data_IF_067258475355
#
_entry.id   IF_067258475355
#
_cell.length_a   1.000
_cell.length_b   1.000
_cell.length_c   1.000
_cell.angle_alpha   90.00
_cell.angle_beta   90.00
_cell.angle_gamma   90.00
#
_symmetry.space_group_name_H-M   'P 1'
#
loop_
_entity.id
_entity.type
_entity.pdbx_description
1 polymer ?
#
# COMPACT_ATOMS: atom_id res chain seq x y z
N UNK A 1 -52.13 9.57 -13.73
CA UNK A 1 -51.39 8.57 -13.09
C UNK A 1 -52.15 7.73 -11.99
N UNK A 2 -53.43 6.90 -12.21
CA UNK A 2 -53.82 6.57 -10.85
C UNK A 2 -53.22 6.10 -9.61
N UNK A 3 -53.39 6.86 -8.51
CA UNK A 3 -52.54 6.42 -7.50
C UNK A 3 -53.30 5.25 -6.49
N UNK A 4 -51.94 4.16 -6.46
CA UNK A 4 -52.57 3.04 -6.21
C UNK A 4 -52.85 2.73 -4.48
N UNK A 5 -53.88 2.64 -4.25
CA UNK A 5 -54.41 3.00 -2.53
C UNK A 5 -53.43 1.81 -1.99
N UNK A 6 -52.84 2.02 -0.90
CA UNK A 6 -51.92 1.24 -0.01
C UNK A 6 -52.75 0.50 1.26
N UNK A 7 -52.82 -0.69 0.85
CA UNK A 7 -53.59 -1.42 2.05
C UNK A 7 -53.02 -1.42 3.29
N UNK A 8 -53.85 -1.85 4.24
CA UNK A 8 -53.17 -2.09 5.39
C UNK A 8 -52.05 -3.08 5.84
N UNK A 9 -52.13 -4.03 5.07
CA UNK A 9 -50.94 -5.24 5.37
C UNK A 9 -49.95 -4.58 4.27
N UNK A 10 -49.93 -3.98 2.96
CA UNK A 10 -49.14 -3.39 2.67
C UNK A 10 -48.04 -2.42 3.09
N UNK A 11 -48.36 -1.41 4.26
CA UNK A 11 -48.26 -0.60 4.91
C UNK A 11 -47.32 -1.39 6.23
N UNK A 12 -48.07 -2.33 6.50
CA UNK A 12 -47.30 -3.13 7.52
C UNK A 12 -45.97 -4.05 7.17
N UNK A 13 -46.15 -4.40 6.10
CA UNK A 13 -44.44 -5.29 5.07
C UNK A 13 -43.54 -3.72 5.09
N UNK A 14 -44.26 -2.75 4.13
CA UNK A 14 -42.94 -1.22 4.25
C UNK A 14 -42.34 -0.95 5.54
N UNK A 15 -43.08 -1.23 6.32
CA UNK A 15 -42.22 -0.46 7.65
C UNK A 15 -41.43 -1.62 8.39
N UNK A 16 -41.70 -2.93 7.97
CA UNK A 16 -41.05 -4.59 8.34
C UNK A 16 -39.51 -4.42 7.20
N UNK A 17 -39.76 -3.94 6.23
CA UNK A 17 -38.77 -4.25 5.11
C UNK A 17 -37.96 -2.55 5.34
N UNK A 18 -38.57 -1.69 6.04
CA UNK A 18 -37.67 -0.61 6.33
C UNK A 18 -36.86 -0.77 7.36
N UNK A 19 -37.78 -1.24 8.44
CA UNK A 19 -37.04 -1.73 9.90
C UNK A 19 -35.81 -2.44 9.52
N UNK A 20 -36.26 -3.42 8.58
CA UNK A 20 -34.58 -4.87 8.17
C UNK A 20 -33.66 -3.91 7.48
N UNK A 21 -33.97 -3.07 6.75
CA UNK A 21 -33.27 -2.63 5.77
C UNK A 21 -31.97 -1.35 6.96
N UNK A 22 -33.32 -0.77 7.54
CA UNK A 22 -31.85 -0.21 8.94
C UNK A 22 -31.13 -0.53 9.75
N UNK A 23 -31.72 -1.81 10.00
CA UNK A 23 -30.97 -2.61 11.24
C UNK A 23 -29.49 -3.59 9.82
N UNK A 24 -30.27 -3.97 8.79
CA UNK A 24 -28.87 -4.23 7.84
C UNK A 24 -27.75 -3.23 8.07
N UNK A 25 -28.59 -2.07 7.45
CA UNK A 25 -27.41 -1.03 7.55
C UNK A 25 -26.57 -0.41 8.82
N UNK A 26 -26.92 -0.71 9.95
CA UNK A 26 -26.47 -0.53 11.33
C UNK A 26 -25.57 -1.33 11.24
N UNK A 27 -25.81 -2.74 11.07
CA UNK A 27 -24.83 -4.11 11.43
C UNK A 27 -23.82 -3.84 10.32
N UNK A 28 -23.66 -3.24 9.37
CA UNK A 28 -22.81 -2.97 8.09
C UNK A 28 -22.24 -1.92 9.03
N UNK A 29 -22.82 -0.82 9.15
CA UNK A 29 -21.82 0.44 9.53
C UNK A 29 -20.75 0.02 10.69
N UNK A 30 -21.78 -0.43 11.81
CA UNK A 30 -20.49 -1.40 12.99
C UNK A 30 -19.49 -1.98 12.57
N UNK A 31 -19.90 -2.75 11.89
CA UNK A 31 -18.67 -3.73 10.94
C UNK A 31 -17.60 -3.12 10.74
N UNK A 32 -17.90 -2.31 9.68
CA UNK A 32 -16.99 -1.16 8.84
C UNK A 32 -16.36 -0.66 10.34
N UNK A 33 -16.70 0.38 11.14
CA UNK A 33 -16.66 1.11 12.27
C UNK A 33 -15.33 0.05 12.88
N UNK A 34 -15.79 -1.30 13.46
CA UNK A 34 -15.03 -2.06 13.86
C UNK A 34 -13.67 -2.24 13.42
N UNK A 35 -14.19 -2.86 12.17
CA UNK A 35 -12.55 -2.76 11.05
C UNK A 35 -11.81 -1.83 11.36
N UNK A 36 -12.17 -0.51 11.13
CA UNK A 36 -11.62 0.58 10.93
C UNK A 36 -10.64 0.77 12.35
N UNK A 37 -11.07 0.60 13.34
CA UNK A 37 -10.57 0.46 14.80
C UNK A 37 -9.41 -0.55 14.62
N UNK A 38 -9.66 -1.83 13.94
CA UNK A 38 -8.72 -3.04 13.94
C UNK A 38 -7.27 -2.52 13.44
N UNK A 39 -7.16 -1.84 11.81
CA UNK A 39 -6.39 -1.61 11.27
C UNK A 39 -5.34 -0.65 11.95
N UNK A 40 -6.50 0.64 12.63
CA UNK A 40 -6.07 1.59 13.20
C UNK A 40 -4.98 1.46 14.50
N UNK A 41 -5.41 0.06 15.09
CA UNK A 41 -4.75 -0.60 16.45
C UNK A 41 -3.30 -1.09 15.73
N UNK A 42 -3.51 -1.43 14.98
CA UNK A 42 -2.41 -2.48 14.14
C UNK A 42 -1.31 -1.82 13.15
N UNK A 43 -1.84 -0.59 12.80
CA UNK A 43 -0.56 0.03 12.58
C UNK A 43 0.28 1.02 13.61
N UNK A 44 -0.57 1.28 14.97
CA UNK A 44 0.11 2.20 16.00
C UNK A 44 0.64 1.01 16.54
N UNK A 45 0.26 -0.33 16.40
CA UNK A 45 1.51 -1.29 16.75
C UNK A 45 2.43 -1.49 16.72
N UNK A 46 2.62 -1.81 14.93
CA UNK A 46 3.55 -1.93 14.40
C UNK A 46 4.66 -0.79 14.35
N UNK A 47 4.29 0.91 14.41
CA UNK A 47 4.28 1.49 14.62
C UNK A 47 5.82 2.10 15.98
N UNK A 48 4.78 1.43 17.16
CA UNK A 48 5.07 1.52 18.79
C UNK A 48 6.43 0.28 18.47
N UNK A 49 6.46 -1.16 17.98
CA UNK A 49 7.16 -2.20 18.29
C UNK A 49 8.56 -1.76 17.44
N UNK A 50 8.80 -0.40 16.24
CA UNK A 50 9.70 -0.33 15.64
C UNK A 50 10.31 0.93 16.42
N UNK A 51 9.75 1.71 17.24
CA UNK A 51 10.25 2.82 17.85
C UNK A 51 10.67 2.20 19.14
N UNK A 52 9.94 1.26 19.76
CA UNK A 52 10.60 0.33 21.00
C UNK A 52 11.97 -0.07 20.57
N UNK A 53 12.23 -1.08 19.21
CA UNK A 53 13.23 -1.93 19.02
C UNK A 53 14.26 -0.28 18.82
N UNK A 54 14.20 0.57 17.99
CA UNK A 54 15.56 1.94 17.18
C UNK A 54 16.01 2.39 19.09
N UNK A 55 14.83 2.62 20.18
CA UNK A 55 15.48 2.59 21.27
C UNK A 55 16.32 1.75 21.92
N UNK A 56 16.06 0.17 21.29
CA UNK A 56 17.12 -0.41 22.21
C UNK A 56 17.94 -0.20 21.38
N UNK A 57 18.23 -0.41 20.51
CA UNK A 57 19.42 -0.26 19.49
C UNK A 57 20.27 0.36 19.51
N UNK A 58 19.59 2.20 19.93
CA UNK A 58 20.04 3.26 20.54
C UNK A 58 21.07 3.19 21.88
N UNK A 59 20.56 2.40 22.02
CA UNK A 59 21.05 2.00 24.14
C UNK A 59 22.33 1.04 23.66
N UNK A 60 22.03 0.70 22.93
CA UNK A 60 23.06 -0.72 22.70
C UNK A 60 24.54 0.19 21.92
N UNK A 61 23.91 0.83 21.18
CA UNK A 61 24.85 1.62 20.65
C UNK A 61 25.44 2.56 21.22
N UNK A 62 24.77 3.04 22.11
CA UNK A 62 25.21 4.18 23.60
C UNK A 62 26.58 3.39 24.35
N UNK A 63 26.10 2.23 24.73
CA UNK A 63 26.83 1.05 26.19
C UNK A 63 28.56 0.53 25.06
N UNK A 64 27.82 0.46 23.20
CA UNK A 64 29.37 0.28 23.05
C UNK A 64 30.33 1.19 22.42
N UNK A 65 29.75 2.30 22.40
CA UNK A 65 30.45 3.85 22.13
C UNK A 65 31.26 3.81 23.04
N UNK A 66 30.47 3.85 24.74
CA UNK A 66 31.14 4.17 25.76
C UNK A 66 32.41 2.97 26.02
N UNK A 67 32.07 1.42 25.74
CA UNK A 67 33.55 0.61 25.92
C UNK A 67 34.40 1.01 24.93
N UNK A 68 34.03 1.23 23.59
CA UNK A 68 35.42 1.84 22.75
C UNK A 68 35.75 3.12 22.89
N UNK A 69 35.22 3.73 23.47
CA UNK A 69 35.84 4.73 24.33
C UNK A 69 37.08 5.02 25.05
N UNK A 70 36.47 3.37 26.07
CA UNK A 70 37.03 3.10 27.44
C UNK A 70 38.81 2.69 26.86
N UNK A 71 38.63 2.00 25.49
CA UNK A 71 39.59 1.25 25.05
C UNK A 71 40.69 2.39 23.46
N UNK A 72 40.28 3.85 24.01
CA UNK A 72 40.77 4.90 23.69
C UNK A 72 40.50 5.28 22.31
N UNK A 73 39.41 4.53 21.91
CA UNK A 73 38.61 5.20 20.56
C UNK A 73 38.15 6.42 20.56
N UNK A 74 38.34 7.45 19.76
CA UNK A 74 37.62 8.59 19.69
C UNK A 74 36.09 8.54 19.43
N UNK A 75 35.09 8.94 20.17
CA UNK A 75 33.61 9.74 19.82
C UNK A 75 33.76 10.20 17.67
N UNK A 76 34.59 10.80 17.55
CA UNK A 76 34.66 11.24 16.53
C UNK A 76 35.36 10.38 15.08
N UNK A 77 36.46 9.93 15.64
CA UNK A 77 36.84 8.53 14.36
C UNK A 77 35.70 7.75 14.46
N UNK A 78 34.96 6.97 15.33
CA UNK A 78 33.72 6.17 15.23
C UNK A 78 32.59 7.17 14.44
N UNK A 79 32.22 8.24 14.37
CA UNK A 79 32.06 9.03 13.88
C UNK A 79 31.70 9.09 12.15
N UNK A 80 33.03 9.63 12.45
CA UNK A 80 33.29 9.38 10.59
C UNK A 80 33.39 8.22 10.06
N UNK A 81 33.65 7.27 10.71
CA UNK A 81 33.47 5.97 10.40
C UNK A 81 32.04 5.23 9.58
N UNK A 82 31.48 5.72 10.72
CA UNK A 82 29.79 5.57 10.47
C UNK A 82 29.37 6.51 9.15
N UNK A 83 29.65 7.84 9.23
CA UNK A 83 29.54 8.47 7.84
C UNK A 83 30.10 8.32 6.27
N UNK A 84 31.50 7.54 6.76
CA UNK A 84 31.72 6.79 5.47
C UNK A 84 31.29 5.47 5.09
N UNK A 85 30.70 4.91 5.96
CA UNK A 85 30.10 3.91 5.66
C UNK A 85 28.11 3.89 5.22
N UNK A 86 28.02 5.05 5.43
CA UNK A 86 26.70 5.85 4.96
C UNK A 86 27.00 6.80 3.81
N UNK A 87 27.89 6.69 3.61
CA UNK A 87 28.54 7.22 1.62
C UNK A 87 28.92 6.41 1.23
N UNK A 88 28.74 4.99 1.57
CA UNK A 88 29.65 4.16 0.43
C UNK A 88 28.48 3.40 0.07
N UNK A 89 27.94 3.72 -1.34
CA UNK A 89 27.52 3.19 -2.28
C UNK A 89 27.14 1.38 -1.88
N UNK A 90 26.10 1.43 -1.33
CA UNK A 90 26.13 0.20 -0.75
C UNK A 90 26.21 -1.23 -1.53
N UNK A 91 27.48 -1.79 -1.39
CA UNK A 91 27.97 -2.86 -1.62
C UNK A 91 26.41 -4.28 -2.74
N UNK A 92 26.40 -4.66 -3.66
CA UNK A 92 25.51 -5.22 -4.10
C UNK A 92 26.24 -6.48 -3.27
N UNK A 93 26.17 -6.98 -2.22
CA UNK A 93 26.33 -8.59 -1.52
C UNK A 93 25.34 -9.08 -2.41
N UNK A 94 25.79 -9.86 -2.69
CA UNK A 94 24.67 -11.21 -3.41
C UNK A 94 24.06 -11.90 -2.28
N UNK A 95 22.96 -11.92 -1.52
CA UNK A 95 22.23 -12.62 -0.72
C UNK A 95 20.89 -12.47 -1.48
N UNK A 96 20.78 -13.78 -1.91
CA UNK A 96 19.24 -14.14 -2.47
C UNK A 96 18.94 -14.13 -1.70
N UNK A 97 17.01 -13.54 -1.66
CA UNK A 97 15.67 -13.71 -1.00
C UNK A 97 16.49 -12.41 0.31
N UNK A 98 16.20 -11.22 0.18
CA UNK A 98 14.97 -10.02 0.64
C UNK A 98 14.94 -9.17 -0.47
N UNK A 99 13.83 -8.92 -1.14
CA UNK A 99 13.85 -8.11 -2.50
C UNK A 99 13.29 -6.58 -1.58
N UNK A 100 14.57 -6.02 -2.01
CA UNK A 100 14.29 -3.99 -0.76
C UNK A 100 13.20 -3.39 -2.40
N UNK A 101 11.81 -3.77 -1.82
CA UNK A 101 10.99 -3.10 -2.65
C UNK A 101 11.05 -1.64 -2.36
N UNK A 102 11.12 -1.00 -3.26
CA UNK A 102 11.26 0.25 -3.49
C UNK A 102 9.71 0.64 -3.03
N UNK A 103 9.78 2.11 -1.73
CA UNK A 103 8.71 2.28 -0.79
C UNK A 103 7.07 1.87 -1.20
N UNK A 104 6.41 1.36 -0.55
CA UNK A 104 5.15 0.79 -0.88
C UNK A 104 4.65 2.06 -1.94
N UNK A 105 4.17 1.99 -2.23
CA UNK A 105 3.07 2.52 -3.87
C UNK A 105 2.03 1.49 -3.27
N UNK A 106 1.05 2.40 -2.61
CA UNK A 106 -0.42 1.57 -2.35
C UNK A 106 -0.78 0.38 -3.09
N UNK A 107 -1.46 -0.52 -2.38
CA UNK A 107 -1.85 -1.70 -2.83
C UNK A 107 -2.01 -2.06 -3.88
N UNK A 108 -2.55 -0.77 -4.82
CA UNK A 108 -3.46 -0.73 -6.17
C UNK A 108 -3.00 0.37 -7.43
N UNK A 109 -2.28 0.12 -7.11
CA UNK A 109 -0.78 0.18 -8.43
C UNK A 109 0.11 -0.11 -8.78
N UNK A 110 0.45 -0.84 -9.96
CA UNK A 110 1.56 -1.14 -10.90
C UNK A 110 1.97 -0.20 -11.64
N UNK A 111 3.62 0.05 -11.79
CA UNK A 111 4.44 0.50 -12.41
C UNK A 111 3.82 0.20 -13.91
N UNK A 112 3.62 1.52 -14.54
CA UNK A 112 3.49 1.28 -16.27
C UNK A 112 4.53 0.18 -17.03
N UNK A 113 5.42 0.42 -16.80
CA UNK A 113 6.77 -0.17 -17.36
C UNK A 113 6.99 -1.47 -17.22
N UNK A 114 6.23 -2.59 -15.99
CA UNK A 114 6.03 -3.51 -16.07
C UNK A 114 4.71 -4.17 -16.27
N UNK A 115 3.66 -3.46 -16.34
CA UNK A 115 2.50 -3.70 -16.99
C UNK A 115 2.49 -3.78 -18.84
N UNK A 116 3.74 -2.63 -19.01
CA UNK A 116 3.70 -2.73 -20.84
C UNK A 116 4.73 -4.05 -20.98
N UNK A 117 6.08 -4.65 -20.37
CA UNK A 117 6.79 -5.89 -20.49
C UNK A 117 5.85 -7.18 -20.23
N UNK A 118 4.66 -7.22 -19.71
CA UNK A 118 3.97 -8.35 -19.54
C UNK A 118 2.51 -8.34 -20.61
N UNK A 119 2.07 -7.45 -21.01
CA UNK A 119 1.49 -7.29 -22.40
C UNK A 119 2.16 -7.20 -23.62
N UNK A 120 3.76 -6.86 -23.98
CA UNK A 120 4.27 -7.32 -25.17
C UNK A 120 4.72 -8.46 -25.14
N UNK A 121 4.86 -9.30 -23.92
CA UNK A 121 5.20 -10.72 -24.11
C UNK A 121 3.72 -11.95 -24.30
N UNK A 122 2.41 -11.03 -24.03
CA UNK A 122 1.34 -11.50 -24.56
C UNK A 122 0.57 -11.41 -25.91
N UNK A 123 1.17 -10.20 -26.34
CA UNK A 123 1.08 -9.46 -27.35
C UNK A 123 2.46 -9.83 -29.18
N UNK A 124 2.33 -10.74 -29.78
CA UNK A 124 3.34 -11.11 -30.25
C UNK A 124 3.59 -9.89 -31.18
N UNK A 125 4.14 -8.94 -30.76
CA UNK A 125 5.17 -8.46 -31.39
C UNK A 125 5.17 -6.76 -31.40
N UNK A 126 3.89 -6.25 -29.99
CA UNK A 126 4.13 -4.70 -29.99
C UNK A 126 5.28 -4.06 -29.30
N UNK A 127 6.01 -2.99 -29.51
CA UNK A 127 7.08 -2.62 -28.75
C UNK A 127 7.17 -2.26 -27.41
N UNK A 128 7.25 -2.06 -26.43
CA UNK A 128 6.72 -1.45 -24.83
C UNK A 128 5.89 -0.08 -25.13
N UNK A 129 7.12 1.11 -25.78
CA UNK A 129 6.58 2.57 -26.10
C UNK A 129 5.10 2.87 -26.53
N UNK A 130 4.87 1.71 -27.19
CA UNK A 130 3.46 1.65 -28.06
C UNK A 130 2.39 1.21 -26.96
N UNK A 131 2.83 0.25 -26.23
CA UNK A 131 1.68 -0.13 -25.09
C UNK A 131 1.98 0.65 -24.10
N UNK A 132 2.68 1.80 -23.40
CA UNK A 132 3.08 2.73 -22.86
C UNK A 132 1.68 3.81 -23.31
N UNK A 133 2.03 4.03 -24.84
CA UNK A 133 0.94 5.19 -25.25
C UNK A 133 -0.38 4.84 -25.17
N UNK A 134 -0.32 3.49 -25.33
CA UNK A 134 -2.23 3.14 -25.31
C UNK A 134 -2.65 2.65 -23.79
N UNK A 135 -2.08 2.76 -23.06
CA UNK A 135 -1.96 2.89 -21.10
C UNK A 135 -2.12 4.22 -20.79
N UNK A 136 -2.27 5.24 -22.06
CA UNK A 136 -2.35 6.31 -21.56
C UNK A 136 -0.91 7.59 -20.78
N UNK A 137 0.53 6.56 -20.78
CA UNK A 137 1.47 7.41 -19.85
C UNK A 137 2.32 8.21 -21.48
N UNK A 138 1.97 9.24 -21.36
CA UNK A 138 3.48 10.37 -22.16
C UNK A 138 4.40 10.56 -21.50
N UNK A 139 5.52 10.59 -22.21
CA UNK A 139 6.66 10.91 -22.06
C UNK A 139 7.56 10.24 -20.78
N UNK A 140 8.49 10.64 -20.71
CA UNK A 140 9.84 9.52 -20.06
C UNK A 140 9.83 9.51 -18.63
N UNK A 141 9.44 10.09 -17.60
CA UNK A 141 8.30 9.88 -16.51
C UNK A 141 8.01 8.77 -15.49
N UNK A 142 8.49 8.09 -14.90
CA UNK A 142 7.54 6.68 -14.05
C UNK A 142 6.12 7.22 -14.00
N UNK A 143 5.10 6.41 -14.82
CA UNK A 143 3.89 6.71 -14.62
C UNK A 143 3.10 5.35 -14.07
N UNK A 144 1.95 5.49 -13.54
CA UNK A 144 0.74 4.61 -12.45
C UNK A 144 -0.60 4.84 -13.05
N UNK A 145 -0.89 3.58 -13.10
CA UNK A 145 -1.82 3.64 -14.05
C UNK A 145 -3.11 3.35 -12.70
N UNK A 146 -4.24 3.79 -12.15
CA UNK A 146 -5.04 3.72 -11.67
C UNK A 146 -5.80 2.51 -11.90
N UNK A 147 -6.05 1.30 -10.60
CA UNK A 147 -6.61 0.03 -10.37
C UNK A 147 -8.56 0.34 -10.72
N UNK A 148 -8.83 1.76 -10.40
CA UNK A 148 -10.05 1.85 -10.86
C UNK A 148 -10.41 2.26 -12.32
N UNK A 149 -9.41 2.53 -12.95
CA UNK A 149 -9.51 2.85 -14.47
C UNK A 149 -9.13 2.00 -15.09
N UNK A 150 -8.53 0.91 -14.54
CA UNK A 150 -7.93 -0.50 -15.58
C UNK A 150 -9.44 -1.49 -15.18
N UNK A 151 -9.72 -1.16 -13.97
CA UNK A 151 -11.05 -2.21 -13.95
C UNK A 151 -12.86 -1.50 -15.06
N UNK A 152 -12.42 -0.29 -14.80
CA UNK A 152 -13.60 0.47 -16.30
C UNK A 152 -13.24 -0.24 -17.71
N UNK A 153 -11.66 0.15 -18.01
CA UNK A 153 -11.32 -0.76 -19.39
C UNK A 153 -11.33 -1.87 -19.55
N UNK A 154 -11.42 -2.93 -18.38
CA UNK A 154 -11.77 -3.84 -18.41
C UNK A 154 -13.14 -4.45 -18.59
N UNK A 155 -14.13 -3.61 -18.08
CA UNK A 155 -15.79 -3.97 -18.14
C UNK A 155 -16.17 -3.38 -19.77
N UNK A 156 -15.81 -2.17 -19.94
CA UNK A 156 -15.95 -1.71 -21.65
C UNK A 156 -15.19 -2.82 -22.62
N UNK A 157 -14.81 -3.30 -22.48
CA UNK A 157 -13.68 -4.12 -23.70
C UNK A 157 -14.66 -5.62 -23.46
N UNK A 158 -15.10 -6.04 -22.50
CA UNK A 158 -16.25 -7.27 -22.23
C UNK A 158 -17.70 -6.99 -22.34
N UNK A 159 -18.11 -5.92 -22.83
CA UNK A 159 -19.22 -5.20 -23.28
C UNK A 159 -19.74 -5.35 -25.27
N UNK A 160 -18.47 -5.20 -25.59
CA UNK A 160 -18.40 -5.65 -26.92
C UNK A 160 -18.28 -6.91 -27.48
#
# INVERSE_FOLDING_TARGET
MPRKQKTAATVLQDRENQRRSRARRRDYVQYLEARVREYEKADAQATIEMQQAARAVQAENRSLRDILATYGLSPAAIQMKIDQDAKRPEPSSSTSDLQVHPEPTTPLEKPCEEAAAILAQLGTGSDSTSIRNLLGCVGEGKCFVRNTELMQIMEQETQR
#
